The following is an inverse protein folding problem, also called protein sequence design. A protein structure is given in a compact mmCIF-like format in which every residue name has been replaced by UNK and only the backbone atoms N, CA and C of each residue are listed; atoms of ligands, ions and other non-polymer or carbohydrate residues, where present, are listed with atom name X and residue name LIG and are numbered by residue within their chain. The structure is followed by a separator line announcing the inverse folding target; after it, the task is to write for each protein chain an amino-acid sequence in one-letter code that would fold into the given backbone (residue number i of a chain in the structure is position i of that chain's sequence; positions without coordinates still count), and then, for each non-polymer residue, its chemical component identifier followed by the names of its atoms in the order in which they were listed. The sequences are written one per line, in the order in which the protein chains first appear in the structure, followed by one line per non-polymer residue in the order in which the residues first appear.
data_IF_865565003177
#
_entry.id   IF_865565003177
#
_cell.length_a   1.000
_cell.length_b   1.000
_cell.length_c   1.000
_cell.angle_alpha   90.00
_cell.angle_beta   90.00
_cell.angle_gamma   90.00
#
_symmetry.space_group_name_H-M   'P 1'
#
loop_
_entity.id
_entity.type
_entity.pdbx_description
1 polymer ?
#
# COMPACT_ATOMS: atom_id res chain seq x y z
N UNK A 1 11.25 28.27 -32.35
CA UNK A 1 11.07 28.45 -30.90
C UNK A 1 11.56 26.95 -30.77
N UNK A 2 12.76 26.97 -29.79
CA UNK A 2 13.34 25.52 -29.38
C UNK A 2 12.82 25.36 -28.19
N UNK A 3 11.95 24.33 -28.07
CA UNK A 3 11.75 23.41 -27.32
C UNK A 3 11.47 22.25 -27.80
N UNK A 4 12.96 21.27 -27.95
CA UNK A 4 12.78 20.42 -28.36
C UNK A 4 13.97 19.52 -28.29
N UNK A 5 14.32 19.83 -26.50
CA UNK A 5 15.31 19.07 -25.75
C UNK A 5 14.41 18.25 -24.73
N UNK A 6 13.56 16.95 -25.21
CA UNK A 6 12.73 16.49 -23.78
C UNK A 6 13.15 16.42 -22.75
N UNK A 7 14.87 15.59 -22.72
CA UNK A 7 15.50 15.02 -21.50
C UNK A 7 15.72 15.92 -20.70
N UNK A 8 16.27 17.29 -20.94
CA UNK A 8 16.22 18.21 -20.25
C UNK A 8 14.87 18.47 -18.90
N UNK A 9 13.78 18.61 -20.11
CA UNK A 9 12.72 18.67 -19.25
C UNK A 9 12.38 17.38 -18.35
N UNK A 10 12.61 16.38 -18.72
CA UNK A 10 11.94 15.42 -18.17
C UNK A 10 13.19 15.28 -16.69
N UNK A 11 14.53 15.39 -16.37
CA UNK A 11 15.39 15.86 -15.66
C UNK A 11 14.85 16.74 -14.37
N UNK A 12 14.29 18.11 -15.19
CA UNK A 12 13.67 18.99 -14.39
C UNK A 12 12.35 18.62 -13.37
N UNK A 13 11.62 17.90 -13.96
CA UNK A 13 10.43 16.95 -13.47
C UNK A 13 10.68 16.34 -12.65
N UNK A 14 11.50 14.94 -12.59
CA UNK A 14 11.98 14.08 -11.96
C UNK A 14 12.61 15.72 -10.72
N UNK A 15 13.23 16.06 -10.57
CA UNK A 15 14.21 16.87 -9.56
C UNK A 15 12.85 17.87 -8.51
N UNK A 16 11.76 18.60 -9.51
CA UNK A 16 10.88 19.40 -8.76
C UNK A 16 9.91 18.08 -8.14
N UNK A 17 9.56 17.20 -8.51
CA UNK A 17 8.27 15.48 -8.34
C UNK A 17 9.41 15.40 -7.04
N UNK A 18 10.92 15.03 -6.77
CA UNK A 18 11.35 14.84 -5.57
C UNK A 18 11.55 16.19 -4.26
N UNK A 19 11.54 17.49 -4.68
CA UNK A 19 11.31 18.63 -3.76
C UNK A 19 9.75 18.50 -3.17
N UNK A 20 8.99 18.09 -4.33
CA UNK A 20 7.74 18.17 -3.77
C UNK A 20 7.16 17.19 -3.22
N UNK A 21 7.98 15.97 -2.58
CA UNK A 21 7.79 14.81 -2.11
C UNK A 21 7.83 14.99 -0.17
N UNK A 22 6.49 14.54 0.11
CA UNK A 22 6.63 14.99 2.01
C UNK A 22 8.08 14.17 2.66
N UNK A 23 8.75 14.43 3.28
CA UNK A 23 9.90 14.03 3.99
C UNK A 23 9.75 12.74 4.32
N UNK A 24 10.19 11.38 3.97
CA UNK A 24 10.13 10.42 5.15
C UNK A 24 10.46 9.81 6.20
N UNK A 25 10.06 9.33 7.12
CA UNK A 25 10.78 9.01 8.25
C UNK A 25 11.82 7.66 8.19
N UNK A 26 12.79 7.67 8.43
CA UNK A 26 13.69 6.03 8.64
C UNK A 26 12.43 5.36 9.56
N UNK A 27 11.59 4.37 9.64
CA UNK A 27 10.84 3.50 10.16
C UNK A 27 11.42 2.11 9.91
N UNK A 28 11.59 1.25 11.29
CA UNK A 28 11.89 0.12 11.68
C UNK A 28 11.42 -0.94 10.83
N UNK A 29 11.89 -1.43 9.73
CA UNK A 29 11.25 -2.98 9.10
C UNK A 29 10.12 -3.93 10.17
N UNK A 30 9.06 -3.69 9.63
CA UNK A 30 8.01 -4.95 10.65
C UNK A 30 8.47 -6.33 10.35
N UNK A 31 8.55 -7.16 11.64
CA UNK A 31 9.05 -8.41 11.53
C UNK A 31 8.38 -9.43 11.20
N UNK A 32 8.47 -10.07 9.99
CA UNK A 32 7.48 -10.86 9.57
C UNK A 32 7.47 -12.49 10.62
N UNK A 33 5.92 -12.71 10.67
CA UNK A 33 5.32 -13.32 11.48
C UNK A 33 4.22 -14.30 11.03
N UNK A 34 4.07 -15.43 11.93
CA UNK A 34 3.25 -16.65 11.14
C UNK A 34 2.17 -16.27 12.36
N UNK A 35 0.72 -16.43 11.94
CA UNK A 35 -0.94 -16.97 12.57
C UNK A 35 -1.18 -17.92 11.99
N UNK A 36 -1.35 -18.91 12.54
CA UNK A 36 -2.49 -19.90 12.86
C UNK A 36 -3.98 -19.99 12.40
N UNK A 37 -4.25 -19.93 11.34
CA UNK A 37 -5.66 -19.07 11.17
C UNK A 37 -6.51 -20.45 11.67
N UNK A 38 -8.04 -19.94 12.01
CA UNK A 38 -9.09 -20.98 12.53
C UNK A 38 -9.28 -22.30 11.85
N UNK A 39 -9.10 -21.94 10.16
CA UNK A 39 -9.26 -23.23 9.34
C UNK A 39 -8.05 -23.94 9.28
N UNK A 40 -7.05 -23.95 9.83
CA UNK A 40 -5.66 -24.42 10.67
C UNK A 40 -4.50 -24.18 9.17
N UNK A 41 -4.73 -23.16 8.41
CA UNK A 41 -3.66 -22.60 7.27
C UNK A 41 -2.85 -21.91 7.90
N UNK A 42 -1.48 -22.06 7.68
CA UNK A 42 -0.33 -21.04 8.19
C UNK A 42 -0.88 -19.95 7.45
N UNK A 43 -0.89 -18.66 7.92
CA UNK A 43 -0.54 -16.92 7.48
C UNK A 43 0.45 -16.74 7.70
N UNK A 44 1.50 -16.02 6.49
CA UNK A 44 2.51 -14.77 6.99
C UNK A 44 2.28 -13.80 7.20
N UNK A 45 2.24 -13.09 8.05
CA UNK A 45 2.28 -11.40 7.75
C UNK A 45 3.75 -11.02 7.58
N UNK A 46 3.57 -9.91 7.05
CA UNK A 46 4.59 -9.45 6.38
C UNK A 46 4.14 -8.08 6.30
N UNK A 47 5.07 -6.38 5.90
CA UNK A 47 5.44 -5.68 5.54
C UNK A 47 5.36 -5.74 3.90
N UNK A 48 4.66 -5.01 3.35
CA UNK A 48 4.39 -5.19 1.85
C UNK A 48 5.96 -3.77 1.41
N UNK A 49 6.48 -4.02 0.14
CA UNK A 49 7.18 -3.20 -0.54
C UNK A 49 6.44 -2.16 -1.35
N UNK A 50 7.29 -0.99 -1.47
CA UNK A 50 6.40 0.10 -2.48
C UNK A 50 6.42 -0.30 -3.69
N UNK A 51 7.10 -1.06 -4.45
CA UNK A 51 7.35 -1.76 -5.77
C UNK A 51 5.98 -3.14 -5.68
N UNK A 52 5.36 -3.37 -4.82
CA UNK A 52 4.44 -4.65 -4.69
C UNK A 52 3.23 -4.02 -5.22
N UNK A 53 2.94 -2.39 -4.58
CA UNK A 53 2.01 -2.03 -4.80
C UNK A 53 1.18 -2.51 -6.33
N UNK A 54 1.65 -2.43 -7.57
CA UNK A 54 1.20 -2.76 -8.99
C UNK A 54 0.46 -4.51 -8.47
N UNK A 55 0.93 -5.20 -7.82
CA UNK A 55 0.47 -6.57 -7.67
C UNK A 55 -0.53 -6.42 -6.77
N UNK A 56 -0.39 -5.62 -5.31
CA UNK A 56 -1.36 -5.21 -4.69
C UNK A 56 -2.82 -4.74 -5.18
N UNK A 57 -2.63 -3.72 -5.74
CA UNK A 57 -3.73 -3.22 -6.78
C UNK A 57 -4.95 -3.78 -7.69
N UNK A 58 -3.90 -4.81 -8.02
CA UNK A 58 -4.83 -5.60 -9.55
C UNK A 58 -5.40 -6.91 -8.29
N UNK A 59 -4.85 -6.96 -7.38
CA UNK A 59 -5.29 -8.25 -6.31
C UNK A 59 -6.61 -7.70 -5.70
N UNK A 60 -6.56 -6.54 -5.68
CA UNK A 60 -8.28 -5.54 -4.92
C UNK A 60 -8.85 -5.23 -5.70
N UNK A 61 -8.61 -4.78 -6.91
CA UNK A 61 -8.87 -4.70 -7.76
C UNK A 61 -10.60 -4.88 -8.19
N UNK A 62 -10.77 -6.53 -7.75
CA UNK A 62 -12.53 -7.12 -8.39
C UNK A 62 -12.99 -6.80 -6.78
N UNK A 63 -12.32 -6.23 -5.72
CA UNK A 63 -13.54 -5.87 -4.93
C UNK A 63 -14.11 -4.48 -4.80
N UNK A 64 -13.93 -3.78 -5.93
CA UNK A 64 -14.31 -2.41 -6.08
C UNK A 64 -16.20 -2.15 -6.39
N UNK A 65 -16.51 -3.23 -6.82
CA UNK A 65 -17.79 -3.54 -7.62
C UNK A 65 -18.44 -4.63 -6.17
N UNK A 66 -17.84 -4.92 -5.61
CA UNK A 66 -18.27 -5.80 -4.35
C UNK A 66 -19.20 -5.15 -3.49
N UNK A 67 -20.43 -4.86 -3.37
CA UNK A 67 -21.23 -4.37 -2.39
C UNK A 67 -21.44 -4.79 -0.67
N UNK A 68 -21.21 -6.18 -1.02
CA UNK A 68 -21.72 -7.64 0.04
C UNK A 68 -20.30 -6.45 1.27
N UNK A 69 -20.68 -6.56 2.33
CA UNK A 69 -19.83 -6.07 3.78
C UNK A 69 -19.04 -4.44 3.59
N UNK A 70 -19.75 -3.75 2.42
CA UNK A 70 -19.11 -2.67 2.27
C UNK A 70 -17.59 -2.65 1.27
N UNK A 71 -17.15 -3.93 0.76
CA UNK A 71 -15.92 -4.29 0.02
C UNK A 71 -16.12 -3.18 -0.73
N UNK A 72 -16.55 -2.59 -1.47
CA UNK A 72 -16.60 -1.66 -2.70
C UNK A 72 -16.16 -0.36 -2.18
N UNK A 73 -16.34 0.25 -0.97
CA UNK A 73 -16.32 1.21 -0.53
C UNK A 73 -14.86 1.47 -0.17
N UNK A 74 -14.44 0.51 1.02
CA UNK A 74 -13.34 -0.17 1.90
C UNK A 74 -12.04 -0.13 0.83
N UNK A 75 -12.47 -1.48 -0.69
CA UNK A 75 -11.46 -1.14 -1.25
C UNK A 75 -11.07 -0.34 -2.11
N UNK A 76 -12.03 0.93 -2.68
CA UNK A 76 -11.82 1.72 -2.87
C UNK A 76 -10.78 2.85 -2.57
N UNK A 77 -11.17 3.24 -1.26
CA UNK A 77 -10.12 3.87 -0.04
C UNK A 77 -9.05 3.21 -0.05
N UNK A 78 -8.83 1.96 -0.55
CA UNK A 78 -7.42 1.34 -0.16
C UNK A 78 -6.97 1.25 -1.44
N UNK A 79 -7.27 1.24 -2.60
CA UNK A 79 -6.70 1.21 -3.81
C UNK A 79 -6.15 3.15 -3.84
N UNK A 80 -7.17 3.87 -3.65
CA UNK A 80 -6.21 4.94 -3.47
C UNK A 80 -5.29 5.57 -2.73
N UNK A 81 -5.24 4.75 -1.60
CA UNK A 81 -4.13 5.28 -0.33
C UNK A 81 -3.18 4.35 -1.02
N UNK A 82 -2.92 2.99 -1.85
CA UNK A 82 -1.54 2.14 -2.12
C UNK A 82 -1.30 3.18 -3.08
N UNK A 83 -2.34 4.19 -4.35
CA UNK A 83 -2.04 4.76 -5.31
C UNK A 83 -1.56 5.91 -4.87
N UNK A 84 -2.05 6.53 -3.51
CA UNK A 84 -1.04 7.70 -2.99
C UNK A 84 -0.01 7.05 -2.53
N UNK A 85 0.39 6.22 -1.75
CA UNK A 85 2.09 5.42 -1.13
C UNK A 85 2.67 5.46 -2.87
N UNK A 86 2.60 4.49 -3.52
CA UNK A 86 3.15 4.49 -5.01
C UNK A 86 3.59 5.60 -5.54
N UNK A 87 3.04 7.09 -5.00
CA UNK A 87 3.37 8.34 -6.05
C UNK A 87 3.55 9.36 -4.53
N UNK A 88 4.26 8.92 -3.24
CA UNK A 88 5.06 9.61 -2.68
C UNK A 88 3.58 10.74 -2.17
N UNK A 89 2.26 10.12 -2.00
CA UNK A 89 1.87 11.64 -2.20
C UNK A 89 1.35 11.19 -0.14
N UNK A 90 1.84 9.95 0.79
CA UNK A 90 1.05 9.92 1.94
C UNK A 90 2.83 9.76 2.30
N UNK A 91 2.65 10.76 3.84
CA UNK A 91 3.81 10.65 4.38
C UNK A 91 3.87 9.31 5.50
N UNK A 92 5.02 8.76 5.56
CA UNK A 92 5.24 7.38 6.33
C UNK A 92 4.26 5.87 6.54
N UNK A 93 3.40 5.96 5.27
CA UNK A 93 3.04 4.93 5.24
C UNK A 93 3.67 3.87 5.27
N UNK A 94 2.46 2.80 5.57
CA UNK A 94 3.28 1.35 5.23
C UNK A 94 2.13 0.32 4.78
N UNK A 95 2.50 -0.78 4.66
CA UNK A 95 1.05 -1.45 3.98
C UNK A 95 1.87 -3.19 4.69
N UNK A 96 1.06 -3.80 5.18
CA UNK A 96 0.99 -5.27 5.96
C UNK A 96 0.08 -6.33 4.69
N UNK A 97 0.55 -7.17 4.74
CA UNK A 97 -0.35 -8.41 4.12
C UNK A 97 0.09 -9.46 4.50
N UNK A 98 -1.18 -10.37 4.36
CA UNK A 98 -1.25 -11.51 5.10
C UNK A 98 -1.54 -12.85 3.59
N UNK A 99 -0.59 -13.82 4.01
CA UNK A 99 -0.16 -14.28 2.91
C UNK A 99 -0.64 -15.90 2.99
N UNK A 100 -1.12 -16.68 2.61
CA UNK A 100 -1.59 -18.21 2.52
C UNK A 100 -1.15 -18.84 1.09
N UNK A 101 -0.05 -19.88 1.59
CA UNK A 101 0.56 -20.06 0.07
C UNK A 101 0.96 -19.35 -0.80
N UNK A 102 1.54 -18.35 -0.76
CA UNK A 102 1.65 -17.36 -1.38
C UNK A 102 0.36 -16.40 -2.16
N UNK A 103 -0.74 -16.87 -1.77
CA UNK A 103 -1.99 -16.10 -2.01
C UNK A 103 -2.66 -14.99 -1.01
N UNK A 104 -2.97 -13.51 -1.07
CA UNK A 104 -3.04 -12.61 -0.37
C UNK A 104 -4.48 -12.92 -0.04
N UNK A 105 -4.30 -13.07 1.13
CA UNK A 105 -5.83 -13.47 2.34
C UNK A 105 -5.88 -12.33 2.86
N UNK A 106 -5.63 -11.38 3.24
CA UNK A 106 -5.84 -10.04 4.03
C UNK A 106 -4.69 -8.91 3.58
N UNK A 107 -4.85 -7.54 3.75
CA UNK A 107 -4.28 -6.51 3.48
C UNK A 107 -4.50 -5.46 4.55
N UNK A 108 -3.98 -4.80 5.07
CA UNK A 108 -3.93 -3.54 6.20
C UNK A 108 -2.67 -2.42 6.06
N UNK A 109 -3.54 -1.28 5.42
CA UNK A 109 -2.40 0.09 5.52
C UNK A 109 -3.05 1.00 6.91
N UNK A 110 -1.74 1.91 6.81
CA UNK A 110 -1.78 3.15 7.83
C UNK A 110 -0.78 3.62 7.72
N UNK A 111 -0.18 4.67 8.42
CA UNK A 111 1.07 5.63 8.37
C UNK A 111 1.23 6.02 10.07
N UNK A 112 2.11 6.24 9.74
CA UNK A 112 3.23 7.31 11.32
C UNK A 112 2.27 8.65 11.01
N UNK A 113 1.70 8.98 12.00
CA UNK A 113 1.64 10.28 12.30
C UNK A 113 3.03 11.08 12.69
N UNK A 114 3.67 10.87 14.04
CA UNK A 114 4.35 10.52 14.47
C UNK A 114 5.23 9.61 15.24
N UNK A 115 6.16 9.62 15.66
CA UNK A 115 7.34 8.59 16.17
C UNK A 115 6.17 7.86 17.21
N UNK A 116 5.20 7.95 17.90
CA UNK A 116 4.86 7.07 18.74
C UNK A 116 3.10 7.12 18.12
N UNK A 117 2.74 7.96 17.42
CA UNK A 117 0.86 7.69 17.03
C UNK A 117 1.14 7.12 15.54
N UNK A 118 0.55 6.16 15.29
CA UNK A 118 0.06 5.28 14.16
C UNK A 118 -1.73 6.12 13.59
N UNK A 119 -1.85 6.24 12.50
CA UNK A 119 -3.18 6.32 12.16
C UNK A 119 -3.46 5.30 11.58
N UNK A 120 -4.49 4.38 11.71
CA UNK A 120 -5.18 3.20 10.91
C UNK A 120 -5.67 3.64 9.70
N UNK A 121 -5.55 3.25 8.76
CA UNK A 121 -6.54 3.51 7.34
C UNK A 121 -7.47 2.32 7.34
N UNK A 122 -7.34 1.46 6.09
CA UNK A 122 -8.52 0.25 5.78
C UNK A 122 -7.84 -0.87 6.57
N UNK A 123 -8.73 -1.79 6.78
CA UNK A 123 -8.20 -3.64 6.37
C UNK A 123 -9.36 -4.49 5.74
N UNK A 124 -8.64 -5.40 4.30
CA UNK A 124 -9.28 -5.72 3.73
C UNK A 124 -8.86 -7.74 3.59
N UNK A 125 -10.34 -8.77 4.02
CA UNK A 125 -9.92 -10.00 4.28
C UNK A 125 -10.52 -10.17 3.20
N UNK A 126 -9.61 -10.82 2.39
CA UNK A 126 -10.08 -11.50 0.76
C UNK A 126 -10.42 -12.75 0.81
N UNK A 127 -10.16 -13.48 1.70
CA UNK A 127 -10.39 -14.64 2.69
C UNK A 127 -10.87 -15.00 3.78
N UNK A 128 -12.60 -15.30 3.74
CA UNK A 128 -12.84 -15.52 5.54
C UNK A 128 -12.53 -16.79 5.48
N UNK A 129 -11.87 -16.54 7.27
CA UNK A 129 -11.62 -18.32 7.76
C UNK A 129 -12.58 -19.03 8.18
#
# INVERSE_FOLDING_TARGET
MPFTDSRRFDLLISDVEAILRPPEREMPPYPPKYIVLASGDKMVVRQARREEVPLLLDAIRPLLTVEKDYYDIVAARTYAELLGWKRYRVRDEYCLVGLVDGLLVGLVNGRMYDENIGVSYHTLAIKRG
#
